data_IF_061073297787
#
_entry.id   IF_061073297787
#
_cell.length_a   1.000
_cell.length_b   1.000
_cell.length_c   1.000
_cell.angle_alpha   90.00
_cell.angle_beta   90.00
_cell.angle_gamma   90.00
#
_symmetry.space_group_name_H-M   'P 1'
#
loop_
_entity.id
_entity.type
_entity.pdbx_description
1 polymer ?
#
# COMPACT_ATOMS: atom_id res chain seq x y z
N UNK A 1 0.00 11.97 -14.82
CA UNK A 1 -1.22 11.15 -14.00
C UNK A 1 -2.98 12.34 -14.49
N UNK A 2 -4.01 11.64 -15.16
CA UNK A 2 -4.76 12.41 -15.22
C UNK A 2 -5.95 12.32 -13.97
N UNK A 3 -5.83 13.43 -13.42
CA UNK A 3 -6.32 13.14 -11.59
C UNK A 3 -7.65 13.20 -12.00
N UNK A 4 -8.61 13.37 -12.89
CA UNK A 4 -10.04 14.14 -13.59
C UNK A 4 -10.77 12.76 -13.22
N UNK A 5 -10.43 12.25 -12.58
CA UNK A 5 -10.67 10.73 -12.19
C UNK A 5 -10.02 10.37 -10.71
N UNK A 6 -10.16 11.41 -9.76
CA UNK A 6 -9.70 11.22 -8.07
C UNK A 6 -10.70 9.81 -7.85
N UNK A 7 -9.79 9.07 -7.67
CA UNK A 7 -10.96 7.54 -7.13
C UNK A 7 -11.47 7.83 -5.88
N UNK A 8 -12.50 6.74 -5.52
CA UNK A 8 -13.19 7.14 -4.55
C UNK A 8 -12.48 7.39 -2.81
N UNK A 9 -11.18 6.44 -2.82
CA UNK A 9 -10.59 6.58 -1.66
C UNK A 9 -9.11 7.29 -1.98
N UNK A 10 -8.40 8.28 -1.94
CA UNK A 10 -6.97 8.45 -2.20
C UNK A 10 -6.26 8.53 -0.71
N UNK A 11 -5.35 7.55 -0.31
CA UNK A 11 -4.00 7.34 0.81
C UNK A 11 -3.27 8.20 0.46
N UNK A 12 -2.37 9.65 1.47
CA UNK A 12 -1.56 9.34 1.34
C UNK A 12 -0.61 9.30 2.11
N UNK A 13 0.48 8.51 2.18
CA UNK A 13 1.55 8.12 3.15
C UNK A 13 3.05 8.80 2.72
N UNK A 14 3.13 9.34 3.83
CA UNK A 14 4.49 10.08 3.94
C UNK A 14 5.54 9.32 5.05
N UNK A 15 6.40 8.76 4.31
CA UNK A 15 7.34 8.22 5.14
C UNK A 15 8.10 9.47 5.77
N UNK A 16 8.89 8.50 7.39
CA UNK A 16 9.38 9.56 7.86
C UNK A 16 10.70 10.12 7.54
N UNK A 17 10.81 11.47 7.86
CA UNK A 17 11.57 12.16 7.25
C UNK A 17 10.79 13.37 6.42
N UNK A 18 9.81 13.06 5.33
CA UNK A 18 9.11 13.33 4.53
C UNK A 18 7.49 13.94 5.07
N UNK A 19 7.87 15.79 4.48
CA UNK A 19 6.53 16.22 4.94
C UNK A 19 5.20 15.81 3.63
N UNK A 20 4.38 15.64 4.04
CA UNK A 20 3.36 14.88 3.14
C UNK A 20 2.64 16.14 2.86
N UNK A 21 2.20 17.29 3.60
CA UNK A 21 1.30 18.38 3.49
C UNK A 21 1.17 19.12 2.42
N UNK A 22 2.62 19.63 1.80
CA UNK A 22 2.37 20.14 0.28
C UNK A 22 1.84 19.20 -1.20
N UNK A 23 2.37 18.00 -0.72
CA UNK A 23 1.55 17.13 -1.89
C UNK A 23 0.22 16.65 -1.49
N UNK A 24 -0.47 16.62 -0.08
CA UNK A 24 -1.82 16.82 0.10
C UNK A 24 -2.49 18.46 -0.85
N UNK A 25 -2.02 19.42 -0.13
CA UNK A 25 -2.60 20.69 -1.05
C UNK A 25 -2.43 20.83 -2.41
N UNK A 26 -1.26 20.06 -2.90
CA UNK A 26 -1.17 20.36 -4.59
C UNK A 26 -2.36 19.16 -5.16
N UNK A 27 -2.74 17.78 -4.56
CA UNK A 27 -4.22 17.85 -4.48
C UNK A 27 -5.25 18.04 -4.63
N UNK A 28 -5.27 18.81 -3.07
CA UNK A 28 -6.27 19.96 -3.04
C UNK A 28 -6.91 20.56 -3.88
N UNK A 29 -5.33 21.76 -4.02
CA UNK A 29 -5.70 22.19 -5.83
C UNK A 29 -6.24 21.48 -6.82
N UNK A 30 -5.45 20.53 -6.92
CA UNK A 30 -6.27 19.76 -8.30
C UNK A 30 -8.05 19.42 -8.50
N UNK A 31 -8.62 19.32 -7.59
CA UNK A 31 -10.29 19.33 -6.99
C UNK A 31 -10.34 20.23 -6.57
N UNK A 32 -10.23 21.41 -6.45
CA UNK A 32 -10.79 22.92 -6.74
C UNK A 32 -10.35 23.75 -7.86
N UNK A 33 -9.82 22.98 -8.89
CA UNK A 33 -9.66 23.11 -10.20
C UNK A 33 -10.79 22.77 -10.84
N UNK A 34 -11.15 21.58 -10.54
CA UNK A 34 -12.27 20.33 -11.00
C UNK A 34 -13.58 20.81 -10.45
N UNK A 35 -13.53 22.26 -9.44
CA UNK A 35 -14.62 22.85 -9.38
C UNK A 35 -15.72 21.73 -8.05
N UNK A 36 -14.65 20.89 -7.54
CA UNK A 36 -15.33 20.21 -5.91
C UNK A 36 -15.09 21.21 -5.34
N UNK A 37 -15.64 21.47 -3.97
CA UNK A 37 -16.07 21.21 -2.83
C UNK A 37 -15.21 20.57 -1.58
N UNK A 38 -14.11 21.43 -1.35
CA UNK A 38 -13.30 20.60 -0.01
C UNK A 38 -13.88 21.23 1.32
N UNK A 39 -14.51 19.68 1.67
CA UNK A 39 -14.58 19.67 3.11
C UNK A 39 -12.85 19.14 4.14
N UNK A 40 -12.28 20.29 4.64
CA UNK A 40 -11.18 19.82 5.25
C UNK A 40 -11.28 19.12 7.01
N UNK A 41 -11.31 17.86 7.39
CA UNK A 41 -11.00 17.34 8.64
C UNK A 41 -9.68 17.75 9.07
N UNK A 42 -8.97 18.68 10.05
CA UNK A 42 -8.10 18.78 10.67
C UNK A 42 -7.83 18.73 12.15
N UNK A 43 -7.25 17.96 12.26
CA UNK A 43 -6.80 16.99 13.97
C UNK A 43 -5.51 17.61 14.01
N UNK A 44 -4.34 18.12 13.24
CA UNK A 44 -3.62 18.41 13.44
C UNK A 44 -3.61 20.03 13.43
N UNK A 45 -1.71 20.81 13.52
CA UNK A 45 -1.82 22.13 13.50
C UNK A 45 -2.18 22.62 11.63
N UNK A 46 -2.71 22.45 10.96
CA UNK A 46 -2.94 22.57 9.41
C UNK A 46 -3.92 23.81 9.33
N UNK A 47 -4.50 23.92 10.63
CA UNK A 47 -5.21 24.89 10.81
C UNK A 47 -5.00 26.26 10.00
N UNK A 48 -3.76 26.78 10.48
CA UNK A 48 -3.59 28.41 9.43
C UNK A 48 -3.13 27.67 8.02
N UNK A 49 -2.10 26.66 7.87
CA UNK A 49 -1.61 26.77 6.44
C UNK A 49 -2.55 26.54 5.06
N UNK A 50 -3.88 25.32 5.51
CA UNK A 50 -4.73 25.09 4.50
C UNK A 50 -5.63 26.76 3.49
N UNK A 51 -6.23 27.61 4.79
CA UNK A 51 -6.36 28.31 4.47
C UNK A 51 -5.71 29.77 3.99
N UNK A 52 -4.51 29.58 4.41
CA UNK A 52 -3.44 30.20 3.54
C UNK A 52 -2.87 29.99 2.29
N UNK A 53 -3.11 28.55 1.98
CA UNK A 53 -2.60 28.46 0.46
C UNK A 53 -3.35 28.60 -0.28
N UNK A 54 -4.63 28.65 -0.03
CA UNK A 54 -6.13 28.97 -0.89
C UNK A 54 -6.48 30.10 -0.55
N UNK A 55 -6.17 31.22 -0.70
CA UNK A 55 -6.92 32.59 0.08
C UNK A 55 -7.85 33.13 -1.42
N UNK A 56 -7.74 32.81 -2.37
CA UNK A 56 -8.27 32.93 -3.98
C UNK A 56 -9.33 31.68 -4.04
N UNK A 57 -9.83 30.82 -3.10
CA UNK A 57 -10.58 29.78 -3.36
C UNK A 57 -11.86 29.84 -2.09
N UNK A 58 -12.00 30.94 -1.39
CA UNK A 58 -12.54 30.45 0.16
C UNK A 58 -14.20 30.25 0.24
N UNK A 59 -14.54 30.04 -1.20
CA UNK A 59 -16.07 29.42 -1.38
C UNK A 59 -16.36 27.95 -0.98
N UNK A 60 -14.67 27.79 -1.60
CA UNK A 60 -14.90 25.75 -1.93
C UNK A 60 -14.20 25.21 -1.12
N UNK A 61 -13.80 26.13 -0.14
CA UNK A 61 -13.33 25.11 1.48
C UNK A 61 -13.69 25.34 2.77
N UNK A 62 -14.67 24.33 3.23
CA UNK A 62 -15.17 24.15 4.45
C UNK A 62 -13.78 23.55 5.64
N UNK A 63 -13.37 24.61 6.44
CA UNK A 63 -12.74 23.58 7.31
C UNK A 63 -13.48 23.52 9.21
N UNK A 64 -13.49 22.02 9.25
CA UNK A 64 -13.73 21.68 10.70
C UNK A 64 -12.88 21.22 11.53
N UNK A 65 -12.12 21.93 12.63
CA UNK A 65 -11.08 21.30 13.37
C UNK A 65 -11.85 20.69 14.55
N UNK A 66 -11.47 19.40 14.52
CA UNK A 66 -11.41 18.79 15.97
C UNK A 66 -10.04 18.57 17.12
N UNK A 67 -10.82 18.58 17.92
CA UNK A 67 -9.50 18.03 19.31
C UNK A 67 -9.84 16.79 19.91
N UNK A 68 -8.90 16.16 19.86
CA UNK A 68 -8.56 14.89 20.19
C UNK A 68 -9.35 14.25 20.96
N UNK A 69 -10.36 14.89 21.71
CA UNK A 69 -11.77 14.48 22.61
C UNK A 69 -12.75 14.04 22.12
N UNK A 70 -13.07 14.81 20.18
CA UNK A 70 -14.02 14.58 19.72
C UNK A 70 -14.36 13.07 19.87
N UNK A 71 -15.76 12.65 19.75
CA UNK A 71 -16.02 11.37 19.19
C UNK A 71 -16.25 11.33 18.03
N UNK A 72 -16.30 10.09 17.19
CA UNK A 72 -16.71 10.05 15.88
C UNK A 72 -18.20 10.59 15.17
N UNK A 73 -19.22 10.51 16.78
CA UNK A 73 -20.24 11.05 16.50
C UNK A 73 -20.54 12.25 16.07
N UNK A 74 -19.94 12.90 17.26
CA UNK A 74 -19.78 14.46 16.74
C UNK A 74 -19.02 14.40 15.54
N UNK A 75 -18.03 14.19 14.83
CA UNK A 75 -17.54 14.45 13.44
C UNK A 75 -18.84 14.23 12.59
N UNK A 76 -19.59 13.21 12.39
CA UNK A 76 -20.17 12.99 12.01
C UNK A 76 -21.61 13.37 11.97
N UNK A 77 -21.90 14.18 13.18
CA UNK A 77 -23.27 15.25 13.20
C UNK A 77 -22.53 16.77 12.65
N UNK A 78 -21.34 17.11 12.40
CA UNK A 78 -20.80 18.82 12.21
C UNK A 78 -20.71 17.97 10.58
N UNK A 79 -20.55 17.08 9.84
CA UNK A 79 -20.14 16.40 8.45
C UNK A 79 -21.57 16.07 8.06
N UNK A 80 -22.77 15.90 8.30
CA UNK A 80 -24.14 16.22 8.48
C UNK A 80 -24.64 17.33 8.56
N UNK A 81 -24.25 18.12 9.27
CA UNK A 81 -24.64 19.48 8.95
C UNK A 81 -24.05 20.15 7.93
N UNK A 82 -22.91 19.60 7.44
CA UNK A 82 -22.41 20.03 6.12
C UNK A 82 -23.38 19.78 4.92
N UNK A 83 -23.31 20.27 3.77
CA UNK A 83 -23.92 19.73 2.37
C UNK A 83 -22.97 18.99 2.06
N UNK A 84 -22.30 17.71 2.07
CA UNK A 84 -21.55 17.00 1.40
C UNK A 84 -22.31 16.34 0.47
N UNK A 85 -21.86 16.38 -0.92
CA UNK A 85 -22.50 16.07 -1.71
C UNK A 85 -21.21 15.29 -2.70
N UNK A 86 -21.53 14.40 -3.67
CA UNK A 86 -20.95 14.02 -4.52
C UNK A 86 -20.20 14.58 -5.76
N UNK A 87 -20.36 16.14 -5.50
CA UNK A 87 -19.67 17.37 -5.46
C UNK A 87 -18.41 17.22 -4.74
N UNK A 88 -17.94 17.10 -3.83
CA UNK A 88 -17.53 17.17 -2.36
C UNK A 88 -15.96 16.45 -2.34
N UNK A 89 -15.08 17.16 -1.94
CA UNK A 89 -13.54 16.27 -1.36
C UNK A 89 -13.63 16.07 -0.17
N UNK A 90 -13.59 15.00 0.30
CA UNK A 90 -13.51 15.69 1.86
C UNK A 90 -11.87 15.21 2.33
N UNK A 91 -11.04 16.20 2.26
CA UNK A 91 -9.59 15.83 3.20
C UNK A 91 -9.52 15.73 4.67
N UNK A 92 -8.81 14.56 4.81
CA UNK A 92 -8.35 13.72 6.40
C UNK A 92 -6.94 14.63 6.70
N UNK A 93 -6.76 15.12 7.18
CA UNK A 93 -4.98 15.50 7.39
C UNK A 93 -4.09 14.96 8.29
N UNK A 94 -4.85 13.75 9.21
CA UNK A 94 -3.94 13.18 9.82
C UNK A 94 -5.14 11.81 10.03
N UNK A 95 -5.14 10.67 9.66
CA UNK A 95 -4.93 9.42 9.71
C UNK A 95 -4.57 8.54 11.55
N UNK A 96 -3.54 8.78 11.52
CA UNK A 96 -3.09 8.47 12.58
C UNK A 96 -3.34 8.47 14.27
N UNK A 97 -4.22 9.95 13.89
CA UNK A 97 -4.80 10.50 15.28
C UNK A 97 -6.57 9.57 15.23
N UNK A 98 -7.03 9.36 14.27
CA UNK A 98 -8.46 8.64 13.87
C UNK A 98 -8.35 6.70 14.54
N UNK A 99 -6.93 6.51 13.90
CA UNK A 99 -6.79 5.33 13.97
C UNK A 99 -6.56 5.00 15.57
N UNK A 100 -5.85 6.03 16.53
CA UNK A 100 -5.78 5.96 18.01
C UNK A 100 -6.34 6.10 18.47
N UNK A 101 -7.36 7.14 18.43
CA UNK A 101 -8.76 7.48 18.71
C UNK A 101 -9.82 6.22 18.83
N UNK A 102 -9.74 5.62 17.61
CA UNK A 102 -11.27 4.94 17.72
C UNK A 102 -11.28 3.69 16.75
N UNK A 103 -9.62 2.87 16.43
CA UNK A 103 -8.64 1.81 16.07
C UNK A 103 -9.26 1.92 14.33
N UNK A 104 -8.33 1.04 13.53
CA UNK A 104 -8.31 0.63 12.22
C UNK A 104 -9.52 0.66 11.60
N UNK A 105 -10.25 -0.39 12.26
CA UNK A 105 -11.45 -0.64 12.04
C UNK A 105 -12.20 -0.07 11.79
N UNK A 106 -12.51 1.10 12.89
CA UNK A 106 -13.90 2.36 12.85
C UNK A 106 -13.71 3.34 11.70
N UNK A 107 -11.86 3.47 11.86
CA UNK A 107 -11.44 4.65 10.83
C UNK A 107 -11.44 4.15 9.27
N UNK A 108 -11.30 2.80 9.07
CA UNK A 108 -11.75 2.30 7.73
C UNK A 108 -13.12 2.58 7.25
N UNK A 109 -14.23 2.01 8.34
CA UNK A 109 -15.19 2.25 7.99
C UNK A 109 -15.88 3.45 8.00
N UNK A 110 -15.10 4.48 8.46
CA UNK A 110 -15.73 6.21 8.60
C UNK A 110 -15.49 6.30 7.10
N UNK A 111 -14.19 6.33 6.75
CA UNK A 111 -13.36 6.47 5.12
C UNK A 111 -14.13 5.97 4.25
N UNK A 112 -14.84 4.96 4.00
CA UNK A 112 -15.40 3.92 3.33
C UNK A 112 -16.80 4.18 3.17
N UNK A 113 -17.92 5.02 4.24
CA UNK A 113 -18.78 5.69 4.96
C UNK A 113 -19.05 7.18 3.70
N UNK A 114 -17.51 7.83 4.25
CA UNK A 114 -17.88 9.49 3.54
C UNK A 114 -17.57 9.01 2.39
N UNK A 115 -16.44 8.06 1.42
CA UNK A 115 -16.20 7.76 0.05
C UNK A 115 -17.97 7.45 -0.25
N UNK A 116 -18.78 7.17 0.14
CA UNK A 116 -20.68 6.45 -0.44
C UNK A 116 -21.23 8.27 -0.02
N UNK A 117 -20.46 8.90 0.12
CA UNK A 117 -21.48 10.54 0.53
C UNK A 117 -20.46 11.53 -0.46
N UNK A 118 -19.44 11.52 -0.49
CA UNK A 118 -18.46 12.65 -1.35
C UNK A 118 -18.17 12.23 -2.76
N UNK A 119 -17.32 12.71 -3.53
CA UNK A 119 -17.02 12.25 -5.07
C UNK A 119 -15.58 11.51 -4.58
N UNK A 120 -14.88 12.15 -3.44
CA UNK A 120 -13.52 11.10 -3.23
C UNK A 120 -13.45 11.85 -1.79
N UNK A 121 -12.51 10.97 -1.17
CA UNK A 121 -11.77 11.37 0.56
C UNK A 121 -10.15 10.89 0.44
N UNK A 122 -9.68 12.35 0.05
CA UNK A 122 -8.33 11.80 0.22
C UNK A 122 -7.64 12.30 1.90
N UNK A 123 -6.77 11.53 2.36
CA UNK A 123 -6.77 10.97 3.59
C UNK A 123 -4.81 10.99 3.84
N UNK A 124 -4.46 11.67 4.60
CA UNK A 124 -2.91 12.08 4.74
C UNK A 124 -2.74 11.01 6.39
N UNK A 125 -1.30 10.75 6.02
CA UNK A 125 -0.82 9.08 6.97
C UNK A 125 0.72 9.42 6.95
N UNK A 126 1.26 9.72 8.23
CA UNK A 126 2.55 9.74 8.39
C UNK A 126 3.39 8.49 9.07
N UNK A 127 4.32 8.00 8.56
CA UNK A 127 4.47 6.57 9.46
C UNK A 127 5.92 5.99 9.17
N UNK A 128 6.30 4.84 9.43
CA UNK A 128 7.34 3.91 8.89
C UNK A 128 7.05 3.28 8.06
N UNK A 129 8.34 2.57 7.59
CA UNK A 129 7.51 1.13 6.18
C UNK A 129 7.23 0.06 6.57
N UNK A 130 7.24 0.13 8.31
CA UNK A 130 6.55 -1.73 9.35
C UNK A 130 5.13 -1.00 9.33
N UNK A 131 4.48 0.06 8.70
CA UNK A 131 3.15 0.20 9.69
C UNK A 131 2.50 -0.68 9.33
N UNK A 132 2.01 -1.34 10.42
CA UNK A 132 0.41 -2.61 9.87
C UNK A 132 -1.06 -1.72 10.15
N UNK A 133 -0.94 -0.38 10.62
CA UNK A 133 -2.06 0.13 10.25
C UNK A 133 -1.95 1.03 8.67
N UNK A 134 -0.80 0.87 8.07
CA UNK A 134 -1.22 1.71 6.97
C UNK A 134 -1.35 0.79 6.23
N UNK A 135 -0.98 -0.59 6.08
CA UNK A 135 -1.70 -1.84 5.32
C UNK A 135 -3.59 -2.17 5.46
N UNK A 136 -4.18 -1.55 6.38
CA UNK A 136 -4.88 -1.71 6.67
C UNK A 136 -5.69 -0.54 5.89
N UNK A 137 -5.34 0.28 5.81
CA UNK A 137 -5.47 1.66 4.90
C UNK A 137 -5.34 1.50 3.35
N UNK A 138 -4.55 1.16 3.06
CA UNK A 138 -3.76 0.59 1.77
C UNK A 138 -4.89 -0.32 1.37
N UNK A 139 -5.47 -1.32 1.92
CA UNK A 139 -6.10 -2.26 2.01
C UNK A 139 -7.50 -2.05 0.75
N UNK A 140 -8.47 -0.76 1.27
CA UNK A 140 -9.64 -0.33 1.70
C UNK A 140 -9.07 1.09 0.78
N UNK A 141 -7.99 1.63 0.36
CA UNK A 141 -7.94 2.50 -0.71
C UNK A 141 -7.96 2.23 -1.96
N UNK A 142 -7.95 3.07 -3.01
CA UNK A 142 -8.28 2.87 -4.24
C UNK A 142 -7.26 3.61 -4.62
N UNK A 143 -6.75 4.11 -4.21
CA UNK A 143 -5.53 4.70 -4.93
C UNK A 143 -4.52 5.05 -3.84
N UNK A 144 -3.62 4.65 -4.03
CA UNK A 144 -2.78 5.15 -2.69
C UNK A 144 -1.04 5.76 -3.27
N UNK A 145 -0.49 6.91 -2.94
CA UNK A 145 0.01 8.08 -2.69
C UNK A 145 1.61 7.66 -1.90
N UNK A 146 2.25 6.83 -2.08
CA UNK A 146 3.54 6.47 -1.24
C UNK A 146 4.68 7.67 -1.29
N UNK A 147 4.99 8.38 -0.47
CA UNK A 147 6.32 9.28 -0.42
C UNK A 147 7.34 8.67 0.31
N UNK A 148 8.67 8.83 -0.46
CA UNK A 148 9.51 7.38 -0.14
C UNK A 148 11.06 8.44 -0.59
N UNK A 149 11.90 9.08 0.40
CA UNK A 149 13.60 9.61 0.34
C UNK A 149 14.06 8.44 -0.42
N UNK A 150 14.54 8.61 -1.62
CA UNK A 150 15.33 8.04 -2.13
C UNK A 150 16.63 8.56 -2.79
N UNK A 151 17.71 8.24 -1.99
CA UNK A 151 19.20 8.81 -2.50
C UNK A 151 18.86 10.53 -1.45
N UNK A 152 18.90 11.50 -2.72
CA UNK A 152 18.28 12.79 -3.09
C UNK A 152 17.33 13.46 -3.59
N UNK A 153 16.32 12.18 -3.97
CA UNK A 153 15.31 12.78 -4.04
C UNK A 153 14.04 12.06 -3.64
N UNK A 154 13.00 12.55 -3.80
CA UNK A 154 11.58 12.52 -3.23
C UNK A 154 10.87 11.47 -4.26
N UNK A 155 10.71 10.38 -4.09
CA UNK A 155 9.64 9.68 -5.29
C UNK A 155 8.53 9.40 -4.52
N UNK A 156 7.51 9.04 -5.50
CA UNK A 156 6.08 8.75 -5.15
C UNK A 156 5.93 7.63 -6.37
N UNK A 157 5.66 6.22 -4.99
CA UNK A 157 4.99 5.33 -5.56
C UNK A 157 3.54 5.56 -5.64
N UNK A 158 2.87 5.72 -6.70
CA UNK A 158 1.38 5.32 -6.87
C UNK A 158 0.79 4.11 -7.23
N UNK A 159 -0.18 3.46 -6.21
CA UNK A 159 -0.92 2.70 -6.78
C UNK A 159 -2.37 2.88 -7.04
N UNK A 160 -3.04 2.33 -7.93
CA UNK A 160 -4.32 2.38 -8.65
C UNK A 160 -4.65 1.07 -8.83
N UNK A 161 -5.88 0.45 -7.99
CA UNK A 161 -6.65 -0.25 -7.94
C UNK A 161 -7.97 -0.29 -8.71
N UNK A 162 -7.68 -1.27 -10.06
CA UNK A 162 -8.36 -0.80 -11.20
C UNK A 162 -9.97 -1.90 -10.96
N UNK A 163 -11.24 -1.89 -11.24
CA UNK A 163 -12.27 -2.84 -10.51
C UNK A 163 -12.00 -4.62 -10.64
N UNK A 164 -11.39 -5.07 -11.83
CA UNK A 164 -10.92 -6.28 -12.03
C UNK A 164 -9.90 -6.87 -11.09
N UNK A 165 -10.07 -6.11 -9.95
CA UNK A 165 -9.02 -6.11 -9.18
C UNK A 165 -7.75 -6.30 -9.34
N UNK A 166 -6.68 -6.10 -10.42
CA UNK A 166 -5.68 -5.71 -10.62
C UNK A 166 -5.07 -4.23 -10.02
N UNK A 167 -3.83 -4.06 -9.72
CA UNK A 167 -3.38 -3.15 -9.20
C UNK A 167 -2.15 -2.81 -10.81
N UNK A 168 -2.56 -1.10 -10.63
CA UNK A 168 -1.09 -0.17 -11.61
C UNK A 168 -0.53 0.41 -10.36
N UNK A 169 0.69 0.14 -10.82
CA UNK A 169 1.74 0.68 -9.58
C UNK A 169 2.97 1.60 -10.74
N UNK A 170 2.63 2.66 -10.37
CA UNK A 170 4.28 3.67 -11.08
C UNK A 170 5.23 4.14 -9.61
N UNK A 171 6.15 4.12 -10.51
CA UNK A 171 7.30 5.26 -9.76
C UNK A 171 7.85 6.13 -10.22
N UNK A 172 7.27 7.37 -9.46
CA UNK A 172 7.70 8.46 -10.49
C UNK A 172 8.02 9.90 -9.82
N UNK A 173 9.42 10.18 -10.24
CA UNK A 173 9.76 11.69 -9.11
C UNK A 173 8.71 12.66 -9.05
N UNK A 174 8.11 13.27 -8.13
CA UNK A 174 7.65 14.73 -8.33
C UNK A 174 8.13 15.88 -7.74
N UNK A 175 7.32 17.35 -8.54
CA UNK A 175 7.56 18.05 -8.27
C UNK A 175 6.37 19.20 -8.30
N UNK A 176 6.44 20.18 -6.87
CA UNK A 176 5.66 20.43 -6.43
C UNK A 176 5.98 22.60 -6.35
N UNK A 177 5.32 23.06 -7.76
CA UNK A 177 5.49 24.62 -7.41
C UNK A 177 5.10 25.53 -6.58
N UNK A 178 5.07 26.80 -6.95
CA UNK A 178 5.24 27.70 -5.36
C UNK A 178 3.15 27.69 -5.23
N UNK A 179 2.29 27.46 -6.36
CA UNK A 179 1.24 27.62 -6.73
C UNK A 179 0.92 26.51 -6.18
N UNK A 180 1.27 25.18 -6.02
CA UNK A 180 0.83 23.53 -5.50
C UNK A 180 0.59 23.42 -6.78
N UNK A 181 0.96 23.32 -7.93
CA UNK A 181 1.01 22.67 -9.41
C UNK A 181 2.05 21.31 -9.24
N UNK A 182 1.36 20.09 -9.26
CA UNK A 182 1.75 18.62 -9.17
C UNK A 182 2.04 18.67 -10.45
N UNK A 183 3.28 18.18 -10.40
CA UNK A 183 4.11 17.49 -11.79
C UNK A 183 4.90 16.58 -11.42
N UNK A 184 4.84 15.12 -12.61
CA UNK A 184 5.51 14.02 -12.43
C UNK A 184 6.28 13.94 -13.37
N UNK A 185 7.41 13.50 -13.19
CA UNK A 185 8.62 13.05 -13.89
C UNK A 185 9.17 11.18 -13.95
N UNK A 186 9.48 10.82 -15.07
CA UNK A 186 9.58 9.30 -14.77
C UNK A 186 11.02 9.28 -14.35
N UNK A 187 11.44 8.40 -13.52
CA UNK A 187 12.89 7.98 -12.61
C UNK A 187 13.58 6.90 -13.75
N UNK A 188 14.27 7.64 -14.31
CA UNK A 188 15.02 7.16 -15.31
C UNK A 188 16.65 6.70 -14.37
N UNK A 189 16.18 5.78 -14.04
CA UNK A 189 17.68 5.12 -13.03
C UNK A 189 18.09 4.75 -14.01
N UNK A 190 19.43 5.92 -14.59
CA UNK A 190 20.38 5.99 -15.73
C UNK A 190 21.70 4.39 -15.13
N UNK A 191 21.29 3.68 -15.79
CA UNK A 191 22.37 2.36 -15.32
C UNK A 191 23.63 2.68 -15.52
N UNK A 192 23.89 3.94 -16.04
CA UNK A 192 25.51 4.05 -16.56
C UNK A 192 25.68 5.70 -16.46
N UNK A 193 26.20 5.63 -15.12
CA UNK A 193 27.13 6.72 -15.55
C UNK A 193 28.47 5.63 -15.05
N UNK A 194 29.01 5.81 -16.66
CA UNK A 194 30.06 5.57 -16.14
C UNK A 194 30.72 7.01 -16.26
N UNK A 195 31.65 6.92 -14.54
CA UNK A 195 32.29 7.92 -14.41
C UNK A 195 33.89 7.33 -15.12
N UNK A 196 34.06 8.02 -16.17
CA UNK A 196 35.91 7.72 -16.60
C UNK A 196 36.77 8.49 -15.49
N UNK A 197 37.32 7.33 -14.58
CA UNK A 197 38.42 7.52 -13.88
C UNK A 197 38.66 5.95 -13.94
N UNK A 198 40.45 6.30 -13.58
CA UNK A 198 41.27 4.38 -13.18
C UNK A 198 41.35 4.58 -11.70
N UNK A 199 41.02 3.45 -11.10
CA UNK A 199 41.91 3.53 -9.59
C UNK A 199 40.65 2.57 -9.14
N UNK A 200 40.88 1.01 -8.77
CA UNK A 200 40.71 0.23 -7.36
C UNK A 200 39.38 0.08 -6.27
N UNK A 201 38.35 -0.90 -6.66
CA UNK A 201 38.04 -1.36 -5.03
C UNK A 201 36.65 -1.10 -4.89
N UNK A 202 35.64 -1.75 -5.52
CA UNK A 202 34.58 -1.70 -5.32
C UNK A 202 33.58 -2.94 -4.21
N UNK A 203 33.10 -1.81 -3.10
CA UNK A 203 32.21 -3.38 -2.65
C UNK A 203 30.77 -2.31 -2.63
N UNK A 204 29.86 -3.02 -3.20
CA UNK A 204 28.68 -2.65 -3.27
C UNK A 204 27.64 -3.09 -2.17
N UNK A 205 26.75 -2.17 -1.44
CA UNK A 205 25.91 -2.52 -0.25
C UNK A 205 24.55 -2.65 -1.02
N UNK A 206 24.23 -3.92 -0.55
CA UNK A 206 22.74 -4.59 -0.87
C UNK A 206 21.48 -3.70 -0.32
N UNK A 207 20.69 -4.10 -1.37
CA UNK A 207 19.43 -3.91 -1.32
C UNK A 207 18.87 -5.25 -0.85
N UNK A 208 17.22 -5.22 -0.31
CA UNK A 208 16.56 -5.96 0.01
C UNK A 208 15.19 -5.05 -0.45
N UNK A 209 14.27 -6.31 -1.07
CA UNK A 209 12.83 -6.23 -1.67
C UNK A 209 12.47 -7.72 -0.78
N UNK A 210 11.36 -6.71 -0.40
CA UNK A 210 10.01 -8.15 0.01
C UNK A 210 8.50 -7.53 -1.05
N UNK A 211 7.98 -8.17 -1.69
CA UNK A 211 7.36 -9.47 -1.06
C UNK A 211 7.06 -9.93 -1.61
N UNK A 212 6.58 -11.47 -1.44
CA UNK A 212 5.88 -12.66 -1.59
C UNK A 212 4.62 -12.61 -2.77
N UNK A 213 4.63 -13.40 -4.07
CA UNK A 213 3.63 -13.66 -4.73
C UNK A 213 4.00 -14.06 -6.08
N UNK A 214 5.13 -13.84 -6.78
CA UNK A 214 5.61 -14.89 -7.48
C UNK A 214 6.88 -15.68 -6.96
N UNK A 215 6.18 -16.65 -5.85
CA UNK A 215 6.64 -18.12 -5.99
C UNK A 215 6.73 -19.03 -6.67
N UNK A 216 7.11 -19.27 -7.82
CA UNK A 216 7.21 -20.10 -8.90
C UNK A 216 8.14 -20.49 -9.58
N UNK A 217 9.07 -19.42 -10.05
CA UNK A 217 10.12 -19.34 -10.78
C UNK A 217 11.14 -18.55 -10.62
N UNK A 218 11.71 -18.05 -9.63
CA UNK A 218 12.61 -16.88 -9.42
C UNK A 218 13.36 -17.54 -8.67
N UNK A 219 14.63 -17.74 -9.63
CA UNK A 219 16.25 -18.25 -9.28
C UNK A 219 16.52 -17.36 -8.13
N UNK A 220 17.01 -18.07 -6.93
CA UNK A 220 17.81 -17.53 -5.63
C UNK A 220 18.99 -16.52 -6.00
N UNK A 221 18.88 -16.30 -7.59
CA UNK A 221 20.16 -15.36 -7.84
C UNK A 221 19.93 -13.86 -7.96
N UNK A 222 18.85 -13.51 -7.57
CA UNK A 222 18.77 -12.13 -7.71
C UNK A 222 19.64 -10.78 -6.58
N UNK A 223 20.45 -10.70 -6.97
CA UNK A 223 21.29 -9.59 -6.55
C UNK A 223 22.86 -10.56 -6.44
N UNK A 224 23.24 -11.47 -6.50
CA UNK A 224 24.58 -11.98 -6.45
C UNK A 224 25.05 -12.23 -7.51
N UNK A 225 26.59 -10.98 -7.63
CA UNK A 225 27.70 -11.34 -8.73
C UNK A 225 28.19 -12.07 -9.19
N UNK A 226 28.12 -13.73 -9.24
CA UNK A 226 29.08 -14.75 -9.07
C UNK A 226 29.58 -14.53 -10.55
N UNK A 227 31.02 -15.24 -10.57
CA UNK A 227 31.99 -14.93 -11.48
C UNK A 227 31.22 -16.31 -12.43
N UNK A 228 31.85 -16.79 -13.49
CA UNK A 228 31.91 -17.85 -14.10
C UNK A 228 32.05 -19.35 -13.16
N UNK A 229 33.07 -19.35 -12.39
CA UNK A 229 33.43 -20.19 -11.59
C UNK A 229 32.94 -21.05 -10.19
N UNK A 230 31.85 -19.27 -9.73
CA UNK A 230 31.21 -19.35 -8.78
C UNK A 230 29.39 -19.96 -9.07
N UNK A 231 29.60 -19.28 -10.79
CA UNK A 231 28.06 -20.13 -10.69
C UNK A 231 27.89 -21.69 -11.43
N UNK A 232 29.10 -22.02 -12.08
CA UNK A 232 29.14 -23.91 -12.23
C UNK A 232 29.59 -24.39 -10.74
N UNK A 233 30.30 -23.89 -9.99
CA UNK A 233 30.49 -24.38 -8.35
C UNK A 233 28.62 -24.38 -7.95
N UNK A 234 28.11 -23.56 -8.10
CA UNK A 234 26.31 -23.35 -7.46
C UNK A 234 25.89 -24.52 -7.85
N UNK A 235 25.66 -24.44 -9.34
CA UNK A 235 25.47 -25.46 -10.22
C UNK A 235 25.64 -26.81 -9.63
N UNK A 236 26.94 -27.27 -9.39
CA UNK A 236 27.23 -28.89 -8.81
C UNK A 236 26.85 -29.07 -7.00
N UNK A 237 26.64 -28.00 -6.98
CA UNK A 237 25.86 -28.21 -5.23
C UNK A 237 24.87 -28.52 -5.08
N UNK A 238 24.14 -29.85 -4.68
CA UNK A 238 23.21 -30.40 -4.82
C UNK A 238 22.51 -30.07 -3.05
N UNK A 239 21.34 -29.06 -3.59
CA UNK A 239 20.53 -28.83 -2.56
C UNK A 239 19.74 -29.50 -2.32
N UNK A 240 19.18 -29.79 -0.84
CA UNK A 240 18.82 -30.77 -0.02
C UNK A 240 17.07 -30.63 -0.41
N UNK A 241 16.62 -29.27 -0.53
CA UNK A 241 15.14 -28.48 -1.02
C UNK A 241 14.61 -29.23 -2.10
N UNK A 242 15.80 -29.35 -3.28
CA UNK A 242 14.98 -29.28 -4.77
C UNK A 242 14.95 -31.15 -5.03
N UNK A 243 15.94 -31.89 -3.92
CA UNK A 243 15.98 -32.96 -3.89
C UNK A 243 14.49 -33.76 -3.41
N UNK A 244 14.23 -33.01 -2.33
CA UNK A 244 12.93 -33.22 -1.99
C UNK A 244 11.84 -32.59 -2.98
N UNK A 245 11.84 -32.47 -4.00
CA UNK A 245 11.05 -32.40 -5.35
C UNK A 245 10.93 -33.45 -5.84
N UNK A 246 11.86 -34.21 -6.05
CA UNK A 246 11.80 -35.55 -6.82
C UNK A 246 11.07 -37.02 -6.19
N UNK A 247 10.58 -37.26 -6.73
CA UNK A 247 10.07 -38.81 -5.81
C UNK A 247 11.11 -39.53 -5.49
N UNK A 248 12.24 -39.89 -6.14
CA UNK A 248 13.68 -40.61 -5.54
C UNK A 248 14.00 -39.50 -4.41
N UNK A 249 14.34 -38.31 -4.13
CA UNK A 249 14.47 -38.05 -3.03
C UNK A 249 13.13 -38.05 -1.85
N UNK A 250 11.90 -37.94 -1.91
CA UNK A 250 11.01 -38.51 -1.06
C UNK A 250 10.95 -39.48 -0.57
N UNK A 251 11.56 -40.97 -1.26
CA UNK A 251 11.51 -41.60 -0.29
C UNK A 251 12.93 -42.34 0.52
N UNK A 252 13.92 -41.18 0.40
CA UNK A 252 15.32 -41.12 1.10
C UNK A 252 15.04 -40.77 2.42
N UNK A 253 13.88 -39.73 2.36
CA UNK A 253 13.61 -38.79 3.61
C UNK A 253 12.49 -39.49 4.38
N UNK A 254 12.07 -41.12 4.31
CA UNK A 254 11.14 -41.41 4.42
C UNK A 254 11.24 -42.80 5.36
N UNK A 255 11.66 -42.63 6.20
CA UNK A 255 12.51 -43.97 6.91
C UNK A 255 11.75 -43.73 8.61
N UNK A 256 11.37 -42.68 9.00
CA UNK A 256 10.66 -42.74 9.94
C UNK A 256 9.71 -41.81 10.20
N UNK A 257 8.10 -42.02 10.13
CA UNK A 257 6.94 -42.10 10.64
C UNK A 257 5.97 -41.71 9.68
N UNK A 258 4.46 -42.49 10.52
CA UNK A 258 3.32 -42.61 9.34
C UNK A 258 2.67 -41.35 10.80
N UNK A 259 3.57 -40.06 9.54
CA UNK A 259 2.62 -38.88 10.01
C UNK A 259 2.51 -37.95 9.12
N UNK A 260 1.42 -36.84 8.98
CA UNK A 260 1.03 -35.82 8.15
C UNK A 260 2.54 -35.30 7.66
N UNK A 261 2.91 -35.56 6.27
CA UNK A 261 3.78 -35.05 5.44
C UNK A 261 3.65 -33.16 4.83
N UNK A 262 4.36 -32.55 5.37
CA UNK A 262 3.88 -31.27 5.37
C UNK A 262 5.33 -30.56 3.83
N UNK A 263 4.73 -30.74 2.63
CA UNK A 263 5.59 -30.21 1.83
C UNK A 263 5.29 -29.12 0.69
N UNK A 264 6.13 -27.94 0.76
CA UNK A 264 5.59 -26.44 -0.08
C UNK A 264 4.13 -26.31 0.03
N UNK A 265 3.48 -25.96 0.69
CA UNK A 265 2.35 -25.28 1.04
C UNK A 265 1.04 -26.36 -0.24
N UNK A 266 1.45 -28.01 -0.08
CA UNK A 266 0.30 -28.59 -0.74
C UNK A 266 0.25 -29.39 0.84
N UNK A 267 -1.52 -29.69 0.66
CA UNK A 267 -1.44 -30.98 1.73
C UNK A 267 -2.17 -32.49 0.54
N UNK A 268 -1.12 -33.17 1.00
CA UNK A 268 -1.37 -34.70 0.23
C UNK A 268 -1.65 -35.42 1.34
N UNK A 269 -2.97 -35.00 1.04
CA UNK A 269 -3.96 -36.45 2.39
C UNK A 269 -3.95 -37.53 1.70
N UNK A 270 -3.12 -38.37 2.30
CA UNK A 270 -3.13 -40.33 2.06
C UNK A 270 -4.08 -40.38 3.08
N UNK A 271 -5.29 -40.98 2.55
CA UNK A 271 -6.61 -42.03 3.24
C UNK A 271 -5.86 -43.29 3.93
N UNK A 272 -5.93 -42.86 6.02
CA UNK A 272 -5.85 -44.06 6.95
C UNK A 272 -6.94 -45.29 6.30
N UNK A 273 -6.65 -46.15 6.92
CA UNK A 273 -7.29 -47.36 6.70
C UNK A 273 -8.50 -47.44 7.63
N UNK A 274 -8.46 -46.13 8.43
CA UNK A 274 -9.67 -46.27 9.26
C UNK A 274 -10.68 -44.90 8.68
N UNK A 275 -10.34 -44.05 7.62
CA UNK A 275 -11.42 -43.34 6.64
C UNK A 275 -12.22 -44.53 6.34
N UNK A 276 -13.25 -45.25 7.05
CA UNK A 276 -14.26 -45.81 6.93
C UNK A 276 -15.66 -44.56 6.74
N UNK A 277 -15.73 -44.65 5.07
CA UNK A 277 -17.19 -44.00 4.62
C UNK A 277 -18.23 -44.43 5.11
N UNK A 278 -18.66 -43.50 6.58
CA UNK A 278 -19.55 -43.13 6.61
C UNK A 278 -20.78 -42.77 5.51
N UNK A 279 -21.62 -43.99 5.01
CA UNK A 279 -22.42 -43.61 3.86
C UNK A 279 -23.68 -42.39 4.44
N UNK A 280 -23.79 -42.15 5.61
CA UNK A 280 -24.69 -41.78 6.43
C UNK A 280 -24.58 -39.93 5.99
N UNK A 281 -25.45 -39.76 4.31
CA UNK A 281 -25.68 -38.17 4.06
C UNK A 281 -26.82 -38.00 4.90
N UNK A 282 -26.71 -36.87 5.31
CA UNK A 282 -27.35 -35.88 6.92
C UNK A 282 -28.31 -35.18 5.73
N UNK A 283 -28.55 -35.29 4.34
CA UNK A 283 -30.06 -35.25 3.82
C UNK A 283 -30.55 -36.00 3.69
N UNK A 284 -30.77 -37.24 3.60
CA UNK A 284 -31.87 -38.14 3.72
C UNK A 284 -33.07 -37.92 4.74
N UNK A 285 -32.91 -37.55 5.85
CA UNK A 285 -33.89 -37.44 7.17
C UNK A 285 -34.73 -35.99 6.96
N UNK A 286 -34.29 -35.44 5.34
CA UNK A 286 -35.35 -34.32 4.97
C UNK A 286 -36.33 -34.64 4.34
N UNK A 287 -37.74 -35.26 5.47
CA UNK A 287 -38.96 -35.13 4.86
C UNK A 287 -39.89 -34.64 6.09
N UNK A 288 -39.86 -33.64 6.13
CA UNK A 288 -41.11 -33.04 7.19
C UNK A 288 -41.89 -31.72 6.67
#
# INVERSE_FOLDING_TARGET
MDISRLQRICAVYASEGINGYPFSLALIRKALDAKLNVYALLFLHLRRDLPAAFKDNPRFITLECFDDADSFERIRERLAQQNITRDSMLFVDSLRVLIEQFSLPSTSWFLTQMAELSASVLALMHGSEDDEDWRGIESIATTVFELMPRDKLILCRTATKKKNGTAEVKLEQYSIEEDYSLTFSPVNFDRNRTVDGPGENALPPTGSVGPTAALGALPFDLGLNLSEEERNAKARVPLPYLDAQTEKGLVGLNISSNKKVWVGGRILYMPDKEDDFDESDPDDDLTV
#
